data_IF_402051638676
#
_entry.id   IF_402051638676
#
_cell.length_a   1.000
_cell.length_b   1.000
_cell.length_c   1.000
_cell.angle_alpha   90.00
_cell.angle_beta   90.00
_cell.angle_gamma   90.00
#
_symmetry.space_group_name_H-M   'P 1'
#
loop_
_entity.id
_entity.type
_entity.pdbx_description
1 polymer ?
#
# COMPACT_ATOMS: atom_id res chain seq x y z
N UNK A 1 -3.33 -16.17 72.35
CA UNK A 1 -2.27 -16.45 71.02
C UNK A 1 -3.27 -16.24 70.16
N UNK A 2 -2.59 -14.94 69.53
CA UNK A 2 -3.52 -14.98 68.43
C UNK A 2 -2.92 -16.03 66.98
N UNK A 3 -4.25 -15.55 66.52
CA UNK A 3 -4.27 -16.66 65.22
C UNK A 3 -4.83 -15.43 63.89
N UNK A 4 -3.52 -15.41 62.86
CA UNK A 4 -3.58 -14.74 62.00
C UNK A 4 -3.35 -15.33 60.71
N UNK A 5 -5.08 -14.70 60.07
CA UNK A 5 -5.46 -15.45 58.96
C UNK A 5 -5.86 -14.83 58.21
N UNK A 6 -4.82 -14.85 57.29
CA UNK A 6 -4.58 -14.48 55.67
C UNK A 6 -5.64 -13.37 55.21
N UNK A 7 -4.97 -11.76 54.82
CA UNK A 7 -5.20 -10.88 53.91
C UNK A 7 -3.96 -10.99 52.69
N UNK A 8 -4.46 -11.93 51.80
CA UNK A 8 -3.26 -11.10 50.29
C UNK A 8 -3.79 -9.68 49.58
N UNK A 9 -2.64 -9.08 49.56
CA UNK A 9 -2.46 -8.20 48.97
C UNK A 9 -2.05 -8.31 47.47
N UNK A 10 -2.81 -8.36 46.55
CA UNK A 10 -3.21 -8.83 44.93
C UNK A 10 -1.68 -7.85 44.58
N UNK A 11 -0.79 -8.62 44.10
CA UNK A 11 0.46 -8.31 43.55
C UNK A 11 -0.30 -8.21 41.88
N UNK A 12 -0.92 -7.03 41.40
CA UNK A 12 -0.86 -6.88 40.19
C UNK A 12 0.30 -7.32 39.16
N UNK A 13 0.76 -8.95 38.57
CA UNK A 13 1.98 -8.70 37.81
C UNK A 13 1.33 -8.57 36.45
N UNK A 14 2.06 -7.15 36.41
CA UNK A 14 2.67 -6.64 34.58
C UNK A 14 2.88 -7.86 34.27
N UNK A 15 1.72 -8.55 33.19
CA UNK A 15 2.31 -9.41 32.33
C UNK A 15 3.30 -8.72 31.18
N UNK A 16 4.55 -9.34 31.72
CA UNK A 16 5.30 -8.84 30.40
C UNK A 16 4.54 -9.64 29.33
N UNK A 17 4.35 -8.76 28.18
CA UNK A 17 4.24 -9.37 27.47
C UNK A 17 5.04 -10.01 26.41
N UNK A 18 5.69 -11.20 26.06
CA UNK A 18 6.94 -11.19 25.77
C UNK A 18 7.59 -10.99 24.78
N UNK A 19 8.19 -10.05 24.94
CA UNK A 19 8.81 -9.42 23.92
C UNK A 19 9.57 -10.26 22.60
N UNK A 20 8.59 -10.18 21.57
CA UNK A 20 8.36 -10.79 20.45
C UNK A 20 10.04 -10.97 20.18
N UNK A 21 10.99 -11.69 20.06
CA UNK A 21 12.49 -11.77 20.42
C UNK A 21 12.42 -11.25 18.38
N UNK A 22 13.36 -10.27 18.69
CA UNK A 22 13.26 -9.42 17.65
C UNK A 22 14.40 -10.74 16.32
N UNK A 23 13.67 -11.12 15.51
CA UNK A 23 14.69 -12.32 14.10
C UNK A 23 16.18 -11.94 14.24
N UNK A 24 16.55 -12.13 15.29
CA UNK A 24 18.34 -11.69 14.72
C UNK A 24 18.44 -12.32 13.39
N UNK A 25 18.63 -11.94 12.23
CA UNK A 25 18.95 -12.12 10.69
C UNK A 25 17.61 -12.75 10.55
N UNK A 26 18.09 -13.88 8.70
CA UNK A 26 16.66 -14.01 8.34
C UNK A 26 17.37 -13.52 6.45
N UNK A 27 16.57 -14.29 5.43
CA UNK A 27 16.33 -13.75 4.57
C UNK A 27 15.26 -12.98 3.91
N UNK A 28 15.00 -11.84 3.40
CA UNK A 28 14.57 -10.77 3.42
C UNK A 28 14.07 -10.45 2.14
N UNK A 29 12.72 -11.48 1.76
CA UNK A 29 12.20 -10.90 0.10
C UNK A 29 11.31 -10.42 0.26
N UNK A 30 11.42 -8.76 0.05
CA UNK A 30 10.17 -8.17 0.02
C UNK A 30 11.27 -6.68 -0.79
N UNK A 31 10.09 -5.94 -1.29
CA UNK A 31 10.62 -4.64 -1.42
C UNK A 31 10.71 -3.57 -0.91
N UNK A 32 10.57 -3.33 0.49
CA UNK A 32 10.98 -2.73 1.83
C UNK A 32 10.22 -3.18 2.83
N UNK A 33 11.31 -2.53 3.94
CA UNK A 33 10.81 -3.17 4.95
C UNK A 33 11.62 -2.45 6.44
N UNK A 34 11.86 -2.70 7.10
CA UNK A 34 12.43 -2.35 8.60
C UNK A 34 13.43 -3.18 9.51
N UNK A 35 14.64 -2.36 9.63
CA UNK A 35 15.42 -3.92 10.78
C UNK A 35 16.16 -3.36 11.70
N UNK A 36 16.25 -3.72 12.81
CA UNK A 36 16.37 -3.35 14.01
C UNK A 36 17.77 -4.05 14.97
N UNK A 37 18.43 -3.67 15.44
CA UNK A 37 19.34 -4.82 16.26
C UNK A 37 17.93 -5.61 17.14
N UNK A 38 18.91 -6.68 17.93
CA UNK A 38 18.21 -7.09 18.72
C UNK A 38 17.65 -6.28 19.80
N UNK A 39 16.49 -6.37 20.32
CA UNK A 39 16.55 -5.87 21.51
C UNK A 39 15.97 -4.04 21.75
N UNK A 40 16.43 -3.74 20.23
CA UNK A 40 15.80 -2.11 20.03
C UNK A 40 14.53 -1.79 20.69
N UNK A 41 14.42 -0.80 21.22
CA UNK A 41 15.50 0.29 21.38
C UNK A 41 16.13 0.41 22.58
N UNK A 42 15.64 -1.19 23.75
CA UNK A 42 16.91 -1.07 24.71
C UNK A 42 18.31 -1.45 24.01
N UNK A 43 19.20 -1.83 24.94
CA UNK A 43 20.37 -1.77 24.50
C UNK A 43 20.54 -3.78 23.77
N UNK A 44 21.33 -3.85 22.96
CA UNK A 44 21.99 -4.64 22.15
C UNK A 44 22.33 -5.80 23.48
N UNK A 45 22.07 -7.06 23.20
CA UNK A 45 22.50 -8.16 23.79
C UNK A 45 24.35 -8.19 23.51
N UNK A 46 25.26 -8.72 24.44
CA UNK A 46 26.12 -9.13 23.89
C UNK A 46 26.54 -10.62 22.93
N UNK A 47 27.71 -10.33 22.81
CA UNK A 47 27.96 -12.23 21.88
C UNK A 47 26.53 -12.61 20.91
N UNK A 48 25.95 -11.25 20.06
CA UNK A 48 25.62 -11.32 19.14
C UNK A 48 26.13 -11.26 17.64
N UNK A 49 25.17 -12.55 16.90
CA UNK A 49 25.66 -11.56 15.54
C UNK A 49 24.47 -12.86 14.84
N UNK A 50 24.00 -11.23 14.12
CA UNK A 50 23.25 -11.10 13.43
C UNK A 50 23.10 -11.16 12.02
N UNK A 51 22.42 -11.92 10.81
CA UNK A 51 23.01 -11.88 9.30
C UNK A 51 21.30 -11.68 8.69
N UNK A 52 21.16 -10.64 8.13
CA UNK A 52 20.33 -10.47 6.75
C UNK A 52 20.60 -10.24 5.50
N UNK A 53 19.70 -10.85 4.75
CA UNK A 53 19.78 -11.30 3.29
C UNK A 53 18.78 -10.66 2.56
N UNK A 54 18.63 -9.27 2.22
CA UNK A 54 17.81 -8.53 1.75
C UNK A 54 17.87 -9.10 0.29
N UNK A 55 16.52 -9.26 -0.24
CA UNK A 55 16.52 -9.36 -1.97
C UNK A 55 15.14 -8.41 -2.16
N UNK A 56 15.41 -7.52 -2.75
CA UNK A 56 14.50 -6.96 -3.83
C UNK A 56 13.93 -7.68 -5.02
N UNK A 57 12.43 -6.89 -5.88
CA UNK A 57 12.39 -7.24 -7.20
C UNK A 57 13.63 -7.21 -7.77
N UNK A 58 13.91 -8.08 -8.75
CA UNK A 58 14.71 -8.18 -9.83
C UNK A 58 14.68 -6.98 -10.84
N UNK A 59 15.92 -6.60 -11.17
CA UNK A 59 16.26 -5.22 -12.10
C UNK A 59 15.54 -4.16 -11.79
N UNK A 60 15.90 -4.06 -10.04
CA UNK A 60 16.00 -2.81 -9.14
C UNK A 60 17.31 -3.18 -8.02
N UNK A 61 17.94 -1.86 -7.38
CA UNK A 61 18.75 -2.25 -6.23
C UNK A 61 17.83 -2.17 -5.16
N UNK A 62 18.85 -2.53 -3.89
CA UNK A 62 18.66 -2.46 -2.52
C UNK A 62 19.14 -0.91 -1.96
N UNK A 63 17.85 0.01 -1.42
CA UNK A 63 18.24 1.13 -0.34
C UNK A 63 18.28 1.13 1.05
N UNK A 64 19.33 1.58 1.49
CA UNK A 64 19.14 1.48 3.18
C UNK A 64 18.97 3.03 3.38
N UNK A 65 18.53 3.19 4.37
CA UNK A 65 18.57 4.54 5.20
C UNK A 65 18.27 4.69 7.05
N UNK A 66 19.01 4.42 7.65
CA UNK A 66 18.99 4.51 8.59
C UNK A 66 18.73 5.72 9.77
N UNK A 67 17.82 5.44 10.89
CA UNK A 67 16.81 5.95 11.49
C UNK A 67 17.70 6.24 12.92
N UNK A 68 18.53 5.35 13.18
CA UNK A 68 19.03 5.52 14.54
C UNK A 68 20.17 4.77 14.56
N UNK A 69 21.52 5.05 14.82
CA UNK A 69 22.98 4.22 14.46
C UNK A 69 23.69 4.61 16.05
N UNK A 70 23.66 3.45 16.92
CA UNK A 70 24.45 3.67 18.14
C UNK A 70 25.37 2.62 18.55
N UNK A 71 26.46 2.21 18.26
CA UNK A 71 27.32 0.95 18.42
C UNK A 71 28.50 1.40 19.18
N UNK A 72 28.70 0.07 19.98
CA UNK A 72 30.22 0.95 20.41
C UNK A 72 31.39 1.23 19.81
N UNK A 73 31.79 2.64 20.26
CA UNK A 73 32.52 3.23 19.45
C UNK A 73 34.57 2.58 19.83
N UNK A 74 35.22 2.36 18.70
CA UNK A 74 36.28 2.02 18.11
C UNK A 74 37.32 2.39 16.63
N UNK A 75 38.08 2.58 17.00
CA UNK A 75 38.87 3.17 15.79
C UNK A 75 38.76 2.50 14.32
N UNK A 76 38.55 1.44 14.62
CA UNK A 76 38.62 0.33 13.41
C UNK A 76 37.21 -0.78 13.61
N UNK A 77 36.32 -0.22 14.10
CA UNK A 77 35.47 -1.10 14.99
C UNK A 77 35.68 -2.62 15.02
N UNK A 78 36.32 -2.69 15.58
CA UNK A 78 36.88 -3.94 16.07
C UNK A 78 35.89 -5.34 16.93
N UNK A 79 35.23 -4.51 17.84
CA UNK A 79 34.41 -4.82 18.99
C UNK A 79 33.21 -5.60 18.41
N UNK A 80 32.23 -4.06 18.63
CA UNK A 80 30.99 -3.91 17.74
C UNK A 80 30.89 -3.58 16.42
N UNK A 81 29.96 -4.22 15.67
CA UNK A 81 29.94 -3.77 14.48
C UNK A 81 28.73 -3.80 13.57
N UNK A 82 28.39 -2.89 12.45
CA UNK A 82 27.51 -3.54 11.35
C UNK A 82 27.96 -3.56 10.22
N UNK A 83 28.43 -4.58 9.54
CA UNK A 83 29.03 -4.86 8.06
C UNK A 83 27.96 -4.87 6.55
N UNK A 84 28.63 -4.41 5.91
CA UNK A 84 27.01 -4.09 4.83
C UNK A 84 28.34 -4.44 3.72
N UNK A 85 27.44 -5.12 2.85
CA UNK A 85 27.98 -5.96 1.89
C UNK A 85 26.84 -5.79 0.57
N UNK A 86 27.59 -5.61 -0.82
CA UNK A 86 27.02 -5.44 -2.21
C UNK A 86 26.52 -6.87 -3.06
N UNK A 87 25.74 -7.37 -2.26
CA UNK A 87 25.27 -9.11 -2.97
C UNK A 87 24.75 -9.68 -2.56
N UNK A 88 24.95 -10.77 -2.12
CA UNK A 88 23.78 -11.75 -1.03
C UNK A 88 24.71 -12.77 -0.41
N UNK A 89 26.02 -12.39 -0.34
CA UNK A 89 26.69 -13.54 0.82
C UNK A 89 27.93 -12.49 1.56
N UNK A 90 29.10 -13.27 2.90
CA UNK A 90 30.13 -12.38 3.05
C UNK A 90 31.13 -12.19 2.23
N UNK A 91 31.13 -13.01 1.35
CA UNK A 91 31.82 -12.85 0.19
C UNK A 91 31.83 -12.00 -0.66
N UNK A 92 30.56 -10.79 -1.02
CA UNK A 92 30.23 -9.93 -1.86
C UNK A 92 31.05 -8.83 -0.99
N UNK A 93 30.86 -7.97 -2.52
CA UNK A 93 32.17 -6.70 -2.34
C UNK A 93 31.48 -5.75 -0.89
N UNK A 94 32.48 -5.35 0.12
CA UNK A 94 32.37 -4.89 1.03
C UNK A 94 32.24 -3.33 0.88
N UNK A 95 30.42 -2.65 1.34
CA UNK A 95 30.46 -1.38 1.40
C UNK A 95 30.83 -0.45 2.78
N UNK A 96 30.89 -0.94 3.38
CA UNK A 96 31.66 -0.68 4.34
C UNK A 96 31.31 -1.28 5.80
N UNK A 97 32.36 -1.08 7.01
CA UNK A 97 31.92 -1.47 8.85
C UNK A 97 31.71 0.03 9.06
N UNK A 98 30.59 -0.09 9.78
CA UNK A 98 30.33 0.95 10.61
C UNK A 98 30.19 0.48 12.04
N UNK A 99 30.31 1.95 12.94
CA UNK A 99 30.51 1.77 14.54
C UNK A 99 30.46 3.03 15.17
N UNK A 100 30.11 3.55 16.18
CA UNK A 100 30.06 4.74 17.06
C UNK A 100 28.36 5.42 17.40
N UNK A 101 28.07 6.44 16.81
CA UNK A 101 26.93 7.00 17.28
C UNK A 101 27.13 8.15 15.92
N UNK A 102 27.91 8.14 15.12
CA UNK A 102 27.90 8.97 13.66
C UNK A 102 26.99 8.04 12.93
N UNK A 103 25.61 8.80 12.02
CA UNK A 103 24.78 7.55 11.56
C UNK A 103 25.35 7.35 10.34
N UNK A 104 25.33 6.05 9.77
CA UNK A 104 25.77 6.11 8.05
C UNK A 104 24.99 6.80 7.13
N UNK A 105 25.63 7.29 6.58
CA UNK A 105 25.03 7.99 5.00
C UNK A 105 23.99 7.23 4.37
N UNK A 106 22.91 7.67 3.32
CA UNK A 106 22.45 6.64 2.65
C UNK A 106 22.70 5.44 1.82
N UNK A 107 23.02 4.10 2.04
CA UNK A 107 23.95 2.78 1.25
C UNK A 107 22.41 2.49 0.10
N UNK A 108 23.41 2.63 -0.88
CA UNK A 108 22.89 1.68 -2.20
C UNK A 108 23.35 0.43 -2.97
N UNK A 109 23.26 -0.65 -3.13
CA UNK A 109 23.64 -1.72 -3.70
C UNK A 109 23.54 -1.51 -5.26
N UNK A 110 24.16 -2.12 -5.72
CA UNK A 110 24.46 -2.58 -7.40
C UNK A 110 23.50 -3.26 -7.56
N UNK A 111 23.13 -4.33 -7.05
CA UNK A 111 22.24 -5.35 -7.44
C UNK A 111 21.24 -5.41 -6.83
N UNK A 112 20.37 -6.34 -6.82
CA UNK A 112 18.33 -6.32 -6.22
C UNK A 112 18.88 -7.37 -4.85
N UNK A 113 19.94 -7.56 -4.69
CA UNK A 113 20.51 -8.23 -3.04
C UNK A 113 21.50 -7.64 -2.40
N UNK A 114 21.24 -7.30 -0.85
CA UNK A 114 22.65 -6.70 -0.05
C UNK A 114 22.61 -7.90 0.88
N UNK A 115 23.39 -7.79 1.42
CA UNK A 115 24.08 -8.96 2.84
C UNK A 115 23.97 -7.74 4.07
N UNK A 116 24.02 -8.14 5.14
CA UNK A 116 24.13 -6.94 6.62
C UNK A 116 24.74 -7.70 7.59
N UNK A 117 25.63 -7.69 8.25
CA UNK A 117 25.47 -8.15 9.43
C UNK A 117 26.15 -7.43 10.79
N UNK A 118 25.21 -7.82 11.72
CA UNK A 118 25.63 -7.20 13.11
C UNK A 118 26.50 -8.34 13.64
N UNK A 119 27.54 -7.82 14.38
CA UNK A 119 28.53 -7.99 15.46
C UNK A 119 28.72 -7.58 16.79
N UNK A 120 27.99 -8.07 17.67
CA UNK A 120 28.62 -7.98 19.30
C UNK A 120 29.34 -8.79 20.35
N UNK A 121 30.29 -7.97 20.95
CA UNK A 121 31.35 -8.83 21.90
C UNK A 121 30.66 -8.87 23.06
N UNK A 122 31.63 -9.01 24.13
CA UNK A 122 30.61 -9.31 25.41
C UNK A 122 31.15 -8.34 26.39
N UNK A 123 31.00 -7.13 25.93
CA UNK A 123 31.06 -5.73 26.49
C UNK A 123 30.21 -4.46 25.98
N UNK A 124 30.04 -3.64 26.70
CA UNK A 124 30.14 -2.50 26.09
C UNK A 124 28.60 -2.64 25.02
N UNK A 125 27.39 -2.65 26.04
CA UNK A 125 26.13 -2.55 24.63
C UNK A 125 25.79 -1.25 24.63
N UNK A 126 25.10 -0.77 23.58
CA UNK A 126 23.87 0.39 22.88
C UNK A 126 23.33 -0.06 22.43
N UNK A 127 22.23 0.81 22.29
CA UNK A 127 20.74 0.78 21.77
C UNK A 127 21.21 0.12 20.30
N UNK A 128 21.98 0.46 19.76
CA UNK A 128 22.15 -0.50 18.49
C UNK A 128 21.61 0.42 16.86
N UNK A 129 20.66 0.07 16.20
CA UNK A 129 20.36 0.76 15.16
C UNK A 129 18.90 0.05 14.62
N UNK A 130 18.53 1.11 14.02
CA UNK A 130 17.37 0.93 12.81
C UNK A 130 17.64 1.47 12.04
N UNK A 131 16.87 0.70 11.03
CA UNK A 131 17.04 1.32 9.49
C UNK A 131 16.48 0.45 8.97
N UNK A 132 15.80 1.53 7.50
CA UNK A 132 14.72 1.18 6.34
C UNK A 132 15.45 0.63 5.26
N UNK A 133 14.89 -0.06 4.51
CA UNK A 133 15.40 -0.82 3.63
C UNK A 133 13.91 -0.56 2.17
N UNK A 134 14.64 -0.07 1.12
CA UNK A 134 13.68 0.03 0.20
C UNK A 134 14.51 -0.55 -1.14
N UNK A 135 13.45 -0.79 -2.25
CA UNK A 135 13.63 -0.89 -3.91
C UNK A 135 14.03 0.57 -4.24
N UNK A 136 15.12 0.68 -4.70
CA UNK A 136 15.26 1.96 -5.44
C UNK A 136 15.22 1.60 -6.61
N UNK A 137 15.00 2.79 -7.61
CA UNK A 137 14.63 2.80 -9.06
C UNK A 137 16.31 2.46 -10.05
N UNK A 138 15.85 2.03 -11.17
CA UNK A 138 16.85 1.47 -12.58
C UNK A 138 17.91 2.20 -12.56
N UNK A 139 19.12 1.54 -13.03
CA UNK A 139 20.46 2.28 -13.00
C UNK A 139 20.00 3.52 -13.84
N UNK A 140 18.88 4.38 -14.41
CA UNK A 140 18.88 5.01 -15.71
C UNK A 140 17.92 6.22 -15.82
N UNK A 141 17.86 6.49 -13.69
CA UNK A 141 17.10 7.66 -13.62
C UNK A 141 18.25 8.45 -13.37
N UNK A 142 18.43 9.53 -13.87
CA UNK A 142 19.21 10.67 -13.68
C UNK A 142 18.83 11.44 -12.55
N UNK A 143 18.99 11.60 -11.33
CA UNK A 143 18.78 13.17 -10.92
C UNK A 143 17.78 13.23 -9.71
N UNK A 144 17.41 12.55 -8.91
CA UNK A 144 16.78 12.50 -7.69
C UNK A 144 16.95 11.20 -6.88
N UNK A 145 17.39 11.91 -5.32
CA UNK A 145 17.64 10.65 -4.36
C UNK A 145 16.09 9.82 -4.57
N UNK A 146 15.86 8.98 -4.43
CA UNK A 146 14.55 8.00 -4.28
C UNK A 146 13.96 7.81 -2.88
N UNK A 147 13.87 9.14 -1.74
CA UNK A 147 13.21 9.40 -0.56
C UNK A 147 12.30 7.91 -0.62
N UNK A 148 12.60 6.83 -0.21
CA UNK A 148 10.97 5.65 0.10
C UNK A 148 11.82 5.58 1.60
N UNK A 149 11.27 6.82 2.11
CA UNK A 149 11.65 6.82 3.65
C UNK A 149 10.11 6.10 4.58
N UNK A 150 9.99 5.20 5.06
CA UNK A 150 8.99 4.71 5.70
C UNK A 150 9.31 5.66 7.49
N UNK A 151 9.28 6.70 7.44
CA UNK A 151 8.97 7.70 8.75
C UNK A 151 7.88 8.04 8.42
N UNK A 152 7.12 7.90 9.24
CA UNK A 152 5.54 8.80 10.25
C UNK A 152 5.96 9.94 9.76
N UNK A 153 7.45 10.86 9.65
CA UNK A 153 7.28 12.08 9.32
C UNK A 153 8.58 12.72 8.58
N UNK A 154 8.91 13.49 7.59
CA UNK A 154 10.27 13.96 7.23
C UNK A 154 10.34 14.96 5.90
N UNK A 155 10.95 15.00 5.69
CA UNK A 155 10.97 16.38 4.41
C UNK A 155 11.62 16.16 2.90
N UNK A 156 11.15 16.79 2.00
CA UNK A 156 11.48 16.74 0.90
C UNK A 156 11.76 18.37 0.34
N UNK A 157 13.10 17.79 -0.51
CA UNK A 157 13.36 19.11 -0.83
C UNK A 157 13.77 19.03 -2.50
N UNK A 158 13.82 20.28 -3.41
CA UNK A 158 14.05 20.53 -4.36
C UNK A 158 15.69 19.70 -4.85
N UNK A 159 15.98 19.33 -5.83
CA UNK A 159 17.59 19.31 -5.70
C UNK A 159 18.43 20.64 -5.67
N UNK A 160 19.18 20.35 -4.95
CA UNK A 160 20.43 21.89 -4.89
C UNK A 160 19.63 22.79 -3.56
N UNK A 161 19.15 22.27 -2.98
CA UNK A 161 18.10 23.51 -2.25
C UNK A 161 19.06 23.71 -0.83
N UNK A 162 19.49 24.85 -0.11
CA UNK A 162 18.35 26.03 -0.83
C UNK A 162 19.49 27.16 -1.98
N UNK A 163 19.81 26.56 -2.66
CA UNK A 163 20.25 27.12 -3.67
C UNK A 163 19.26 26.69 -4.79
N UNK A 164 19.36 27.18 -5.68
CA UNK A 164 18.62 26.79 -7.24
C UNK A 164 18.96 25.47 -7.92
N UNK A 165 17.63 25.14 -7.98
CA UNK A 165 17.39 23.93 -8.60
C UNK A 165 18.13 23.87 -9.91
N UNK A 166 18.99 22.66 -10.04
CA UNK A 166 19.76 22.53 -11.75
C UNK A 166 17.98 22.49 -13.25
N UNK A 167 18.34 23.06 -14.30
CA UNK A 167 17.53 22.27 -14.96
C UNK A 167 17.69 20.98 -15.47
N UNK A 168 16.48 20.68 -16.41
CA UNK A 168 16.20 19.16 -17.03
C UNK A 168 16.29 18.22 -15.72
N UNK A 169 16.05 18.37 -14.63
CA UNK A 169 14.83 17.49 -13.32
C UNK A 169 13.87 16.68 -13.47
N UNK A 170 13.54 15.85 -13.13
CA UNK A 170 12.38 15.06 -13.02
C UNK A 170 12.70 14.05 -11.99
N UNK A 171 12.65 14.69 -10.63
CA UNK A 171 12.52 13.71 -9.41
C UNK A 171 11.22 13.12 -8.97
N UNK A 172 10.83 12.12 -8.48
CA UNK A 172 10.20 11.72 -7.57
C UNK A 172 10.30 11.36 -6.81
N UNK A 173 9.39 11.12 -5.98
CA UNK A 173 9.22 10.54 -4.27
C UNK A 173 7.40 10.01 -4.03
N UNK A 174 8.05 8.82 -3.60
CA UNK A 174 6.60 8.31 -3.31
C UNK A 174 6.76 7.74 -1.68
N UNK A 175 5.63 8.22 -1.24
CA UNK A 175 5.66 7.93 0.15
C UNK A 175 4.59 6.71 0.41
N UNK A 176 5.17 5.83 1.43
CA UNK A 176 3.91 5.20 1.90
C UNK A 176 3.91 4.79 3.43
N UNK A 177 2.57 5.05 3.95
CA UNK A 177 2.28 5.00 5.44
C UNK A 177 1.44 3.60 6.12
N UNK A 178 1.92 3.13 7.03
CA UNK A 178 0.57 2.21 7.34
C UNK A 178 -1.02 2.34 6.83
N UNK A 179 -1.48 1.20 6.81
CA UNK A 179 -2.48 1.25 5.93
C UNK A 179 -3.71 2.22 6.64
N UNK A 180 -3.92 2.31 7.86
CA UNK A 180 -4.74 3.26 8.59
C UNK A 180 -4.09 4.49 8.82
N UNK A 181 -2.82 5.16 7.73
CA UNK A 181 -2.46 6.49 7.84
C UNK A 181 -2.93 7.31 6.52
N UNK A 182 -3.12 8.66 6.81
CA UNK A 182 -2.81 9.13 6.20
C UNK A 182 -1.90 10.36 5.70
N UNK A 183 -0.96 10.70 4.63
CA UNK A 183 -0.34 11.15 4.62
C UNK A 183 -0.38 12.88 3.81
N UNK A 184 0.40 13.94 4.73
CA UNK A 184 -0.17 15.44 4.78
C UNK A 184 1.12 15.77 4.15
N UNK A 185 1.57 16.67 3.45
CA UNK A 185 2.69 17.47 2.74
C UNK A 185 2.24 18.95 3.20
N UNK A 186 3.06 20.11 3.48
CA UNK A 186 3.19 20.67 3.78
C UNK A 186 4.26 21.41 3.40
N UNK A 187 3.85 22.76 2.49
CA UNK A 187 5.28 23.76 2.09
C UNK A 187 5.79 24.64 3.09
N UNK A 188 7.05 24.66 3.56
CA UNK A 188 8.24 25.45 4.04
C UNK A 188 7.91 26.93 3.60
N UNK A 189 8.71 26.64 2.25
CA UNK A 189 9.47 26.90 1.13
C UNK A 189 9.07 26.47 -0.29
N UNK A 190 8.41 27.76 -1.26
CA UNK A 190 8.01 26.79 -2.68
C UNK A 190 8.09 28.26 -3.14
N UNK A 191 8.99 28.05 -4.18
CA UNK A 191 8.97 29.24 -5.29
C UNK A 191 9.37 28.18 -6.52
N UNK A 192 9.32 27.88 -7.70
CA UNK A 192 9.56 27.83 -9.15
C UNK A 192 9.26 28.43 -10.58
N UNK A 193 9.46 28.15 -11.30
CA UNK A 193 9.34 29.03 -12.79
C UNK A 193 7.82 28.40 -12.76
N UNK A 194 7.13 29.58 -12.94
CA UNK A 194 5.66 29.10 -13.78
C UNK A 194 4.76 30.27 -13.95
N UNK A 195 3.77 30.22 -14.28
CA UNK A 195 2.13 30.70 -14.16
C UNK A 195 0.90 29.58 -14.32
N UNK A 196 0.16 30.30 -14.20
CA UNK A 196 -1.47 29.20 -13.37
C UNK A 196 -1.33 28.45 -14.30
N UNK A 197 -1.16 27.93 -15.62
CA UNK A 197 -0.63 26.39 -16.07
C UNK A 197 0.53 25.84 -15.55
N UNK A 198 1.24 26.01 -15.03
CA UNK A 198 2.65 24.98 -14.75
C UNK A 198 2.93 24.68 -15.74
N UNK A 199 3.39 25.22 -17.32
CA UNK A 199 3.94 24.32 -18.14
C UNK A 199 4.99 24.21 -18.24
N UNK A 200 6.23 25.12 -17.49
CA UNK A 200 7.74 25.00 -17.49
C UNK A 200 7.80 24.03 -16.18
N UNK A 201 8.15 24.69 -15.20
CA UNK A 201 8.66 23.90 -14.06
C UNK A 201 7.19 23.62 -13.58
N UNK A 202 7.13 22.56 -12.35
CA UNK A 202 6.01 22.37 -11.63
C UNK A 202 6.58 21.17 -10.49
N UNK A 203 5.70 21.44 -9.13
CA UNK A 203 5.31 20.04 -8.46
C UNK A 203 4.24 19.56 -9.15
N UNK A 204 4.34 18.32 -9.10
CA UNK A 204 2.59 17.50 -9.07
C UNK A 204 2.57 16.53 -7.64
N UNK A 205 1.45 16.38 -7.15
CA UNK A 205 0.94 15.71 -5.98
C UNK A 205 -0.16 14.64 -6.24
N UNK A 206 0.18 13.68 -6.08
CA UNK A 206 -1.10 12.27 -6.42
C UNK A 206 -1.49 11.47 -5.00
N UNK A 207 -2.66 10.86 -4.92
CA UNK A 207 -2.74 10.29 -4.20
C UNK A 207 -2.76 8.75 -4.25
N UNK A 208 -1.73 8.52 -4.35
CA UNK A 208 -1.29 6.89 -4.98
C UNK A 208 0.42 6.48 -5.40
N UNK A 209 0.40 5.74 -6.07
CA UNK A 209 1.85 5.82 -6.73
C UNK A 209 2.14 5.21 -8.27
N UNK A 210 1.33 5.78 -8.54
CA UNK A 210 1.25 6.14 -9.97
C UNK A 210 1.14 6.70 -11.07
N UNK A 211 1.39 7.26 -11.89
CA UNK A 211 1.14 8.66 -12.68
C UNK A 211 -0.72 8.70 -12.74
N UNK A 212 -1.16 7.80 -13.11
CA UNK A 212 -2.47 7.71 -13.13
C UNK A 212 -3.27 7.75 -11.91
N UNK A 213 -2.83 7.90 -10.39
CA UNK A 213 -3.81 8.21 -9.38
C UNK A 213 -4.25 9.83 -8.84
N UNK A 214 -5.12 9.56 -8.74
CA UNK A 214 -5.77 10.84 -8.15
C UNK A 214 -5.17 12.22 -7.81
N UNK A 215 -5.02 12.95 -8.92
CA UNK A 215 -4.49 14.59 -8.94
C UNK A 215 -4.68 15.26 -7.91
N UNK A 216 -4.12 15.71 -7.19
CA UNK A 216 -4.71 16.78 -5.90
C UNK A 216 -4.14 18.02 -6.54
N UNK A 217 -3.09 18.36 -7.47
CA UNK A 217 -2.73 19.51 -7.71
C UNK A 217 -1.15 19.61 -8.47
N UNK A 218 -0.99 20.62 -9.92
CA UNK A 218 0.13 20.71 -9.80
C UNK A 218 0.52 22.10 -9.55
N UNK A 219 1.80 22.38 -9.48
CA UNK A 219 1.55 23.78 -8.61
C UNK A 219 3.04 24.34 -8.91
N UNK A 220 3.28 25.64 -9.07
CA UNK A 220 4.39 26.20 -9.68
C UNK A 220 4.53 27.83 -9.11
N UNK A 221 5.14 28.63 -9.55
CA UNK A 221 5.30 29.84 -9.13
C UNK A 221 5.44 30.44 -7.44
N UNK A 222 5.54 31.38 -7.13
CA UNK A 222 6.23 31.60 -5.95
C UNK A 222 4.90 31.57 -4.68
N UNK A 223 3.51 31.15 -4.98
CA UNK A 223 2.49 31.06 -4.06
C UNK A 223 2.58 29.30 -3.57
N UNK A 224 2.64 29.44 -1.69
CA UNK A 224 2.74 28.02 -1.68
C UNK A 224 1.71 26.99 -1.52
N UNK A 225 1.18 26.02 -1.76
CA UNK A 225 0.67 24.99 -1.58
C UNK A 225 -0.07 25.16 -0.49
N UNK A 226 -1.40 25.16 -0.24
CA UNK A 226 -2.18 24.50 1.46
C UNK A 226 -1.38 23.12 1.60
N UNK A 227 -1.73 22.37 2.85
CA UNK A 227 -1.65 21.42 3.45
C UNK A 227 -2.51 20.66 2.29
N UNK A 228 -1.43 19.50 1.98
CA UNK A 228 -2.33 18.31 0.80
C UNK A 228 -2.20 17.29 1.44
N UNK A 229 -3.21 16.50 1.93
CA UNK A 229 -3.84 15.31 2.36
C UNK A 229 -3.60 14.11 1.48
N UNK A 230 -3.32 13.04 1.34
CA UNK A 230 -3.19 11.83 0.45
C UNK A 230 -4.80 11.08 0.86
N UNK A 231 -4.93 10.38 0.13
CA UNK A 231 -6.77 9.72 0.31
C UNK A 231 -6.44 8.57 1.02
N UNK A 232 -5.25 7.85 0.72
CA UNK A 232 -4.91 6.58 1.39
C UNK A 232 -3.50 6.79 2.35
N UNK A 233 -2.76 5.47 2.27
CA UNK A 233 -1.77 5.65 3.09
C UNK A 233 -0.39 6.22 2.14
N UNK A 234 -0.63 6.31 0.99
CA UNK A 234 0.34 6.23 -0.27
C UNK A 234 0.61 8.08 -1.20
N UNK A 235 1.33 8.43 -1.45
CA UNK A 235 1.52 9.45 -1.92
C UNK A 235 2.26 9.52 -2.90
N UNK A 236 2.52 10.10 -3.90
CA UNK A 236 3.45 10.42 -4.99
C UNK A 236 3.39 11.92 -5.10
N UNK A 237 4.81 12.11 -5.18
CA UNK A 237 5.19 14.33 -5.79
C UNK A 237 5.98 13.63 -6.65
N UNK A 238 6.01 14.43 -7.53
CA UNK A 238 6.45 14.65 -9.00
C UNK A 238 7.69 16.12 -8.71
N UNK A 239 8.58 16.49 -9.02
CA UNK A 239 9.34 17.95 -9.49
C UNK A 239 9.77 17.81 -11.08
N UNK A 240 8.99 18.44 -11.81
CA UNK A 240 10.01 18.79 -12.97
C UNK A 240 10.74 20.04 -13.05
N UNK A 241 11.67 20.24 -13.76
CA UNK A 241 12.19 21.95 -14.51
C UNK A 241 12.50 20.82 -15.76
N UNK A 242 12.30 22.00 -16.67
CA UNK A 242 12.90 22.22 -18.36
C UNK A 242 14.20 22.55 -18.18
N UNK A 243 14.72 23.47 -19.82
CA UNK A 243 16.27 23.54 -20.00
C UNK A 243 16.58 24.84 -19.35
N UNK A 244 15.48 25.73 -19.22
CA UNK A 244 15.77 27.47 -18.61
C UNK A 244 15.56 27.71 -17.35
N UNK A 245 15.40 28.96 -16.96
CA UNK A 245 15.29 29.57 -15.60
C UNK A 245 14.87 28.50 -14.42
N UNK A 246 15.95 29.00 -13.73
CA UNK A 246 15.91 28.08 -12.34
C UNK A 246 15.29 29.20 -11.34
N UNK A 247 14.59 28.66 -10.25
CA UNK A 247 14.42 28.89 -9.04
C UNK A 247 14.99 28.54 -7.88
N UNK A 248 14.90 29.14 -6.60
CA UNK A 248 14.78 28.45 -5.11
C UNK A 248 14.42 26.99 -5.11
N UNK A 249 13.60 26.81 -5.50
CA UNK A 249 12.88 25.62 -5.85
C UNK A 249 12.03 25.31 -4.33
N UNK A 250 12.05 24.47 -3.63
CA UNK A 250 11.48 24.05 -2.23
C UNK A 250 11.69 23.33 -1.29
N UNK A 251 11.29 23.56 -0.08
CA UNK A 251 11.36 22.72 0.80
C UNK A 251 10.06 22.00 1.54
N UNK A 252 9.65 21.01 1.85
CA UNK A 252 8.07 20.91 2.28
C UNK A 252 8.51 19.56 3.60
N UNK A 253 7.95 19.83 4.32
CA UNK A 253 7.75 18.15 5.22
C UNK A 253 6.04 17.68 4.85
N UNK A 254 6.69 16.60 5.00
CA UNK A 254 5.58 15.27 5.26
C UNK A 254 5.58 14.68 6.87
N UNK A 255 4.40 14.27 6.84
CA UNK A 255 3.50 13.63 8.28
C UNK A 255 2.80 12.90 8.06
N UNK A 256 2.42 11.66 9.17
CA UNK A 256 1.41 10.68 8.66
C UNK A 256 0.50 10.66 9.59
N UNK A 257 -0.18 11.08 10.03
CA UNK A 257 -1.76 10.51 11.41
C UNK A 257 -2.18 9.30 10.94
N UNK A 258 -2.93 8.14 11.56
CA UNK A 258 -4.08 7.78 11.75
C UNK A 258 -4.88 8.62 11.23
N UNK A 259 -4.97 8.27 10.21
CA UNK A 259 -6.94 9.01 9.92
C UNK A 259 -7.87 8.19 11.11
N UNK A 260 -8.91 9.12 11.36
CA UNK A 260 -9.91 8.74 12.30
C UNK A 260 -10.58 7.38 11.25
N UNK A 261 -10.68 6.47 11.92
CA UNK A 261 -11.13 5.56 11.06
C UNK A 261 -12.91 6.20 10.35
N UNK A 262 -12.29 6.17 8.81
CA UNK A 262 -13.55 6.89 7.78
C UNK A 262 -14.76 6.54 8.78
N UNK A 263 -15.58 7.35 8.92
CA UNK A 263 -16.83 7.44 9.19
C UNK A 263 -17.61 6.06 8.07
N UNK A 264 -18.41 5.10 8.63
CA UNK A 264 -18.70 4.41 8.01
C UNK A 264 -19.42 5.11 6.65
N UNK A 265 -18.40 4.80 5.31
CA UNK A 265 -19.40 6.12 4.28
C UNK A 265 -20.78 5.64 4.52
N UNK A 266 -21.29 7.41 4.38
CA UNK A 266 -23.29 6.75 4.91
C UNK A 266 -23.32 5.90 3.47
N UNK A 267 -23.88 4.68 4.02
CA UNK A 267 -24.04 3.63 2.85
C UNK A 267 -25.15 4.08 1.73
N UNK A 268 -24.53 4.64 0.58
CA UNK A 268 -25.35 5.54 0.14
C UNK A 268 -27.01 5.07 -0.19
N UNK A 269 -27.88 5.92 0.77
CA UNK A 269 -28.87 4.93 0.92
C UNK A 269 -29.85 5.03 -0.54
N UNK A 270 -29.67 2.90 -0.31
CA UNK A 270 -30.27 3.16 -1.84
C UNK A 270 -31.29 4.28 -2.64
N UNK A 271 -30.98 4.68 -3.87
CA UNK A 271 -32.12 5.62 -4.20
C UNK A 271 -33.76 4.73 -4.50
N UNK A 272 -33.32 3.28 -4.87
CA UNK A 272 -34.46 2.85 -5.10
C UNK A 272 -34.52 1.89 -3.55
N UNK A 273 -35.46 2.68 -2.81
CA UNK A 273 -35.56 1.75 -1.28
C UNK A 273 -37.34 1.88 -1.10
N UNK A 274 -38.10 0.95 -0.52
CA UNK A 274 -39.30 1.01 0.10
C UNK A 274 -39.75 2.60 0.75
N UNK A 275 -41.05 2.58 0.68
CA UNK A 275 -40.94 4.47 1.07
C UNK A 275 -40.59 4.64 2.28
N UNK A 276 -39.88 5.91 2.56
CA UNK A 276 -39.04 6.39 3.48
C UNK A 276 -39.33 7.63 3.43
N UNK A 277 -39.04 8.52 4.50
CA UNK A 277 -38.85 10.33 4.33
C UNK A 277 -38.09 10.73 3.35
N UNK A 278 -37.01 9.76 3.16
CA UNK A 278 -35.82 10.39 2.36
C UNK A 278 -35.84 10.17 0.98
N UNK A 279 -36.61 9.00 0.71
CA UNK A 279 -36.89 8.01 -0.57
C UNK A 279 -38.41 7.83 -1.11
N UNK A 280 -38.86 8.67 -0.94
CA UNK A 280 -40.39 8.80 -1.28
C UNK A 280 -41.35 7.85 -1.73
N UNK A 281 -40.79 7.43 -3.09
CA UNK A 281 -41.52 6.44 -4.15
C UNK A 281 -40.53 5.85 -5.05
N UNK A 282 -39.85 4.47 -4.35
CA UNK A 282 -38.96 3.96 -5.63
C UNK A 282 -38.01 4.64 -6.61
N UNK A 283 -37.03 5.66 -5.75
CA UNK A 283 -36.49 6.15 -7.24
C UNK A 283 -36.91 6.87 -8.07
N UNK A 284 -38.59 7.00 -8.29
CA UNK A 284 -39.33 7.51 -9.13
C UNK A 284 -39.88 6.89 -10.32
N UNK A 285 -39.91 5.41 -10.27
CA UNK A 285 -39.81 4.44 -11.40
C UNK A 285 -41.19 4.40 -11.03
N UNK A 286 -41.86 4.03 -12.13
CA UNK A 286 -43.09 3.08 -12.69
C UNK A 286 -43.45 1.80 -12.07
N UNK A 287 -42.18 1.42 -12.87
CA UNK A 287 -41.94 -0.30 -12.63
C UNK A 287 -40.75 -0.50 -11.76
N UNK A 288 -39.94 -0.82 -12.31
CA UNK A 288 -38.53 -1.51 -11.52
C UNK A 288 -37.84 -0.13 -11.20
N UNK A 289 -37.10 -0.26 -10.18
CA UNK A 289 -35.87 0.57 -9.74
C UNK A 289 -34.81 -0.14 -10.16
N UNK A 290 -33.30 0.36 -10.27
CA UNK A 290 -32.50 -0.60 -10.25
C UNK A 290 -30.92 0.56 -10.01
N UNK A 291 -30.54 -0.09 -8.39
CA UNK A 291 -29.55 0.55 -8.08
C UNK A 291 -27.87 0.37 -9.13
N UNK A 292 -27.63 1.24 -8.82
CA UNK A 292 -26.51 1.25 -10.14
C UNK A 292 -25.20 1.85 -9.05
N UNK A 293 -23.89 1.84 -8.84
CA UNK A 293 -22.86 2.36 -8.30
C UNK A 293 -23.04 3.99 -8.61
N UNK A 294 -23.54 4.25 -7.30
CA UNK A 294 -23.52 6.05 -7.42
C UNK A 294 -24.74 6.47 -8.03
N UNK A 295 -25.74 5.78 -8.86
CA UNK A 295 -26.93 6.28 -8.99
C UNK A 295 -27.88 5.16 -9.23
N UNK A 296 -29.36 4.89 -9.79
CA UNK A 296 -30.29 4.33 -10.42
C UNK A 296 -30.65 4.37 -11.53
N UNK A 297 -31.56 3.30 -11.96
CA UNK A 297 -32.39 3.68 -13.20
C UNK A 297 -33.29 2.72 -13.23
N UNK A 298 -34.86 3.62 -14.14
CA UNK A 298 -35.52 2.69 -14.39
C UNK A 298 -35.74 1.92 -15.38
N UNK A 299 -36.72 0.41 -14.77
CA UNK A 299 -36.60 -0.18 -16.23
C UNK A 299 -38.18 -0.94 -16.12
N UNK A 300 -38.49 -1.26 -17.27
CA UNK A 300 -40.01 -1.81 -17.62
C UNK A 300 -40.15 -3.40 -17.25
N UNK A 301 -40.98 -3.80 -17.16
CA UNK A 301 -41.69 -5.33 -17.29
C UNK A 301 -42.08 -4.88 -18.70
N UNK A 302 -41.85 -6.23 -19.32
CA UNK A 302 -42.04 -7.18 -20.20
C UNK A 302 -43.31 -6.54 -21.36
N UNK A 303 -43.27 -6.12 -22.10
CA UNK A 303 -44.60 -5.74 -23.05
C UNK A 303 -44.39 -3.87 -22.67
N UNK A 304 -43.79 -3.38 -21.96
CA UNK A 304 -43.58 -2.16 -22.03
C UNK A 304 -41.84 -1.45 -21.99
N UNK A 305 -41.85 0.02 -22.59
CA UNK A 305 -40.93 0.42 -23.03
C UNK A 305 -40.60 2.07 -22.06
N UNK A 306 -39.69 2.13 -21.35
CA UNK A 306 -39.21 3.08 -20.94
C UNK A 306 -39.75 4.55 -21.61
N UNK A 307 -40.27 5.31 -21.32
CA UNK A 307 -40.90 6.39 -21.75
C UNK A 307 -39.47 7.83 -21.47
N UNK A 308 -39.54 8.48 -22.35
CA UNK A 308 -38.42 9.57 -22.68
C UNK A 308 -38.27 10.22 -21.01
N UNK A 309 -39.30 10.44 -20.30
CA UNK A 309 -38.82 10.96 -19.36
C UNK A 309 -37.90 10.02 -17.84
N UNK A 310 -37.75 8.73 -18.86
CA UNK A 310 -37.01 7.64 -17.82
C UNK A 310 -37.39 7.20 -16.60
N UNK A 311 -38.63 7.32 -16.03
CA UNK A 311 -39.13 7.28 -15.17
C UNK A 311 -40.22 5.70 -15.27
N UNK A 312 -41.33 7.06 -16.82
CA UNK A 312 -42.52 6.22 -16.95
C UNK A 312 -42.16 4.49 -18.18
N UNK A 313 -43.40 4.08 -17.70
CA UNK A 313 -43.40 2.93 -18.85
C UNK A 313 -44.25 2.95 -19.80
N UNK A 314 -44.62 3.10 -21.06
CA UNK A 314 -45.84 2.96 -21.72
C UNK A 314 -45.40 1.52 -22.80
N UNK A 315 -46.96 1.57 -23.29
CA UNK A 315 -47.13 -0.16 -23.57
C UNK A 315 -46.01 -0.15 -24.70
N UNK A 316 -45.22 -0.89 -25.52
CA UNK A 316 -44.54 -1.26 -26.54
C UNK A 316 -45.65 -2.21 -27.26
N UNK A 317 -46.47 -0.73 -28.10
CA UNK A 317 -46.95 -1.91 -29.38
C UNK A 317 -46.56 -2.51 -29.80
N UNK A 318 -47.03 -4.09 -29.46
CA UNK A 318 -47.16 -5.16 -30.28
C UNK A 318 -46.79 -4.60 -31.93
N UNK A 319 -45.54 -5.34 -32.10
CA UNK A 319 -45.69 -5.73 -33.67
C UNK A 319 -46.24 -7.29 -33.78
N UNK A 320 -46.45 -7.36 -34.69
CA UNK A 320 -47.21 -8.64 -34.86
C UNK A 320 -45.98 -9.68 -35.21
N UNK A 321 -46.19 -10.99 -34.95
CA UNK A 321 -45.19 -12.45 -35.03
C UNK A 321 -45.14 -11.94 -36.38
N UNK A 322 -44.10 -12.21 -37.40
CA UNK A 322 -43.84 -12.59 -38.56
C UNK A 322 -44.34 -13.92 -38.90
N UNK A 323 -45.03 -14.73 -39.61
CA UNK A 323 -45.32 -15.48 -40.26
C UNK A 323 -44.19 -16.41 -40.52
N UNK A 324 -44.01 -17.55 -39.17
CA UNK A 324 -43.62 -18.88 -39.79
C UNK A 324 -44.59 -20.13 -40.05
N UNK A 325 -44.42 -20.49 -41.35
CA UNK A 325 -45.26 -21.54 -41.68
C UNK A 325 -45.66 -22.67 -40.65
N UNK A 326 -47.43 -22.97 -40.73
CA UNK A 326 -47.74 -24.02 -40.05
C UNK A 326 -47.03 -25.44 -39.68
N UNK A 327 -47.25 -25.61 -38.37
CA UNK A 327 -46.82 -26.87 -37.82
C UNK A 327 -47.79 -27.51 -36.95
N UNK A 328 -49.57 -27.97 -37.62
CA UNK A 328 -50.41 -28.60 -37.16
C UNK A 328 -50.31 -29.50 -35.89
N UNK A 329 -50.86 -29.07 -34.70
CA UNK A 329 -50.70 -29.91 -33.73
C UNK A 329 -52.17 -31.01 -33.73
N UNK A 330 -52.27 -32.45 -33.69
CA UNK A 330 -53.39 -33.16 -33.43
C UNK A 330 -53.82 -33.14 -31.94
N UNK A 331 -55.10 -33.37 -31.66
CA UNK A 331 -55.87 -32.94 -30.21
C UNK A 331 -55.86 -33.96 -29.57
N UNK A 332 -55.91 -33.33 -27.77
CA UNK A 332 -55.75 -34.50 -27.03
C UNK A 332 -57.24 -34.48 -26.30
N UNK A 333 -57.65 -35.98 -26.29
CA UNK A 333 -58.68 -36.38 -24.92
C UNK A 333 -58.07 -37.98 -24.87
N UNK A 334 -58.06 -38.56 -23.94
CA UNK A 334 -59.06 -39.09 -22.66
C UNK A 334 -58.71 -40.62 -23.16
N UNK A 335 -58.49 -41.76 -22.12
CA UNK A 335 -58.96 -42.03 -21.09
C UNK A 335 -57.60 -43.55 -20.60
N UNK A 336 -57.83 -43.72 -19.22
CA UNK A 336 -56.80 -44.51 -18.14
C UNK A 336 -57.26 -46.33 -18.50
N UNK A 337 -56.76 -47.17 -18.21
CA UNK A 337 -56.07 -47.28 -17.11
C UNK A 337 -55.29 -48.36 -17.53
N UNK A 338 -53.73 -48.62 -16.44
CA UNK A 338 -53.19 -50.17 -15.97
C UNK A 338 -52.70 -51.01 -17.09
N UNK A 339 -51.50 -51.39 -17.19
CA UNK A 339 -50.64 -52.18 -15.77
C UNK A 339 -48.84 -52.51 -16.23
N UNK A 340 -48.13 -51.94 -15.65
CA UNK A 340 -47.18 -53.14 -14.82
C UNK A 340 -46.67 -54.65 -15.16
N UNK A 341 -45.35 -54.31 -15.78
CA UNK A 341 -44.36 -55.08 -15.15
C UNK A 341 -43.10 -55.33 -15.99
N UNK A 342 -42.49 -55.44 -15.26
CA UNK A 342 -40.51 -55.83 -15.53
C UNK A 342 -40.37 -57.07 -16.16
N UNK A 343 -39.21 -57.23 -16.80
CA UNK A 343 -37.49 -57.30 -16.25
C UNK A 343 -36.56 -57.43 -17.11
N UNK A 344 -35.74 -57.13 -16.30
CA UNK A 344 -34.22 -57.76 -16.28
C UNK A 344 -32.85 -57.30 -17.18
N UNK A 345 -31.52 -57.29 -17.27
CA UNK A 345 -30.16 -56.90 -17.56
C UNK A 345 -29.84 -56.46 -17.04
N UNK A 346 -28.94 -56.54 -15.67
CA UNK A 346 -27.66 -56.26 -15.03
C UNK A 346 -26.53 -56.45 -16.43
N UNK A 347 -25.32 -55.47 -15.64
CA UNK A 347 -24.01 -55.97 -15.10
C UNK A 347 -23.46 -54.78 -14.93
N UNK A 348 -22.64 -55.25 -13.88
CA UNK A 348 -21.49 -54.05 -12.95
C UNK A 348 -20.52 -53.55 -13.03
N UNK A 349 -20.01 -52.95 -12.25
CA UNK A 349 -18.19 -52.53 -11.93
C UNK A 349 -17.54 -51.27 -12.65
N UNK A 350 -16.92 -50.44 -11.85
CA UNK A 350 -16.38 -50.67 -10.37
C UNK A 350 -14.88 -49.40 -10.24
N UNK A 351 -15.30 -49.01 -9.21
CA UNK A 351 -14.15 -48.11 -8.31
C UNK A 351 -12.54 -48.02 -9.17
N UNK A 352 -12.06 -46.62 -8.02
CA UNK A 352 -10.89 -46.55 -7.72
C UNK A 352 -9.29 -46.02 -8.83
N UNK A 353 -9.03 -44.86 -7.71
CA UNK A 353 -7.80 -44.46 -7.67
C UNK A 353 -6.74 -43.26 -7.79
N UNK A 354 -6.28 -42.70 -6.88
CA UNK A 354 -5.51 -41.23 -6.74
C UNK A 354 -4.29 -41.38 -7.50
N UNK A 355 -3.68 -40.56 -7.45
CA UNK A 355 -2.33 -40.68 -7.19
C UNK A 355 -1.83 -39.41 -5.93
N UNK A 356 -0.67 -39.72 -5.42
CA UNK A 356 -0.03 -38.13 -5.02
C UNK A 356 1.40 -38.24 -5.79
N UNK A 357 2.01 -37.44 -5.72
CA UNK A 357 3.63 -37.72 -5.76
C UNK A 357 4.51 -36.31 -5.60
N UNK A 358 5.26 -36.52 -4.86
CA UNK A 358 6.07 -35.68 -3.81
C UNK A 358 7.60 -35.21 -4.73
N UNK A 359 8.52 -34.09 -4.80
CA UNK A 359 9.52 -34.28 -4.81
C UNK A 359 10.13 -33.16 -4.65
#
# INVERSE_FOLDING_TARGET
QQIWGVWAPSLLAWGRSPALAAICGGDVKKDNGHIQSPNYPDDYRPSKVCVWKITVSEGFHVGLTFQSFEIERHDSCAYDYLEIRDGSSEASSLIGRYCGYDKPDDIKSTSNKLWMKFVSDGSINKAGFAVNFFKGGRPNEVGGNPKTGGGLNGSITSPGWPKEYPPNKNCIWQLVAPTQYRISLQFDFFETEGNDVCKYDFVEVRSGLTADSKLHGKFCGAEKPDVITSQYNNMRIEFKSDNTVSKKGFKAHFFSGRAPPAPPLPARLPLCAPASPLTPNNGGCQHECLNSFGSYECQCRSGFVLHDNKHDCKEGGFAPPKNHPKSVRPPRTLHSPRSRLQPQGDVHLGDHHQPQLAR
#
